data_IF_098709269775
#
_entry.id   IF_098709269775
#
_cell.length_a   1.000
_cell.length_b   1.000
_cell.length_c   1.000
_cell.angle_alpha   90.00
_cell.angle_beta   90.00
_cell.angle_gamma   90.00
#
_symmetry.space_group_name_H-M   'P 1'
#
loop_
_entity.id
_entity.type
_entity.pdbx_description
1 polymer ?
#
# COMPACT_ATOMS: atom_id res chain seq x y z
N UNK A 1 17.72 53.03 15.16
CA UNK A 1 17.00 52.48 14.18
C UNK A 1 17.73 51.25 13.67
N UNK A 2 19.03 51.80 13.30
CA UNK A 2 19.69 50.75 12.60
C UNK A 2 20.02 49.70 12.85
N UNK A 3 20.37 49.39 14.63
CA UNK A 3 20.85 48.04 15.22
C UNK A 3 19.28 47.15 15.26
N UNK A 4 18.09 47.49 15.60
CA UNK A 4 17.05 46.89 15.53
C UNK A 4 16.66 46.13 14.43
N UNK A 5 17.21 47.04 12.80
CA UNK A 5 16.71 45.95 11.29
C UNK A 5 17.82 44.34 11.01
N UNK A 6 19.03 44.87 11.94
CA UNK A 6 20.24 44.28 11.73
C UNK A 6 19.59 42.69 12.94
N UNK A 7 18.97 42.54 13.61
CA UNK A 7 18.80 41.93 14.67
C UNK A 7 17.64 41.15 14.10
N UNK A 8 17.06 41.51 13.51
CA UNK A 8 15.60 41.42 12.79
C UNK A 8 16.15 40.32 11.82
N UNK A 9 16.99 40.57 10.68
CA UNK A 9 17.40 40.01 9.66
C UNK A 9 18.32 38.89 9.79
N UNK A 10 18.80 38.89 11.34
CA UNK A 10 19.59 37.57 11.37
C UNK A 10 18.40 36.84 12.32
N UNK A 11 17.60 37.27 12.79
CA UNK A 11 16.62 36.47 13.47
C UNK A 11 15.25 35.47 12.38
N UNK A 12 15.43 36.52 11.29
CA UNK A 12 14.61 36.08 9.98
C UNK A 12 15.30 34.45 9.05
N UNK A 13 16.77 35.36 9.16
CA UNK A 13 17.89 34.37 8.51
C UNK A 13 17.83 32.97 9.13
N UNK A 14 17.68 33.06 10.80
CA UNK A 14 17.56 31.93 11.49
C UNK A 14 16.70 30.40 11.40
N UNK A 15 15.46 31.73 11.15
CA UNK A 15 14.09 31.12 10.92
C UNK A 15 13.91 30.23 9.73
N UNK A 16 14.13 30.75 8.53
CA UNK A 16 14.66 30.40 7.18
C UNK A 16 15.16 29.11 7.05
N UNK A 17 16.66 29.41 7.80
CA UNK A 17 17.70 28.27 7.60
C UNK A 17 17.10 27.01 8.17
N UNK A 18 15.91 27.61 9.64
CA UNK A 18 15.54 26.18 10.52
C UNK A 18 14.60 26.05 9.81
N UNK A 19 13.71 26.23 8.74
CA UNK A 19 12.96 25.72 8.15
C UNK A 19 13.06 24.86 7.30
N UNK A 20 14.07 25.73 6.84
CA UNK A 20 15.12 25.31 5.28
C UNK A 20 15.51 23.40 5.59
N UNK A 21 16.31 23.45 6.88
CA UNK A 21 16.70 22.13 7.17
C UNK A 21 15.89 20.76 7.48
N UNK A 22 14.35 22.08 8.52
CA UNK A 22 13.07 21.08 8.19
C UNK A 22 12.65 20.36 7.37
N UNK A 23 12.68 21.32 5.99
CA UNK A 23 12.25 20.55 4.28
C UNK A 23 12.83 19.39 4.28
N UNK A 24 14.74 19.47 4.52
CA UNK A 24 15.82 18.25 3.96
C UNK A 24 15.01 17.04 4.84
N UNK A 25 14.84 17.03 6.03
CA UNK A 25 14.30 16.46 7.15
C UNK A 25 13.27 15.06 6.51
N UNK A 26 12.58 15.13 5.93
CA UNK A 26 11.80 14.36 4.94
C UNK A 26 12.73 13.17 4.84
N UNK A 27 12.10 12.12 5.56
CA UNK A 27 12.22 10.85 5.23
C UNK A 27 12.30 10.23 3.63
N UNK A 28 13.39 9.60 3.16
CA UNK A 28 13.54 9.27 1.61
C UNK A 28 12.37 8.00 1.82
N UNK A 29 11.56 8.25 1.26
CA UNK A 29 10.38 6.76 0.84
C UNK A 29 11.65 6.06 0.19
N UNK A 30 12.21 5.32 0.87
CA UNK A 30 12.88 3.93 0.13
C UNK A 30 11.63 2.85 -0.31
N UNK A 31 12.23 3.29 -1.78
CA UNK A 31 11.42 2.15 -2.33
C UNK A 31 12.19 0.65 -2.24
N UNK A 32 11.46 -0.68 -2.78
CA UNK A 32 12.12 -2.04 -2.29
C UNK A 32 12.16 -2.71 -3.65
N UNK A 33 13.54 -2.94 -3.80
CA UNK A 33 13.83 -4.16 -5.05
C UNK A 33 14.29 -5.41 -4.42
N UNK A 34 14.19 -6.35 -5.33
CA UNK A 34 14.34 -7.50 -5.03
C UNK A 34 15.56 -7.96 -4.46
N UNK A 35 16.86 -6.96 -4.44
CA UNK A 35 17.91 -6.85 -3.71
C UNK A 35 18.46 -6.36 -2.61
N UNK A 36 16.53 -6.18 -1.99
CA UNK A 36 16.84 -6.06 -0.39
C UNK A 36 16.50 -7.22 0.38
N UNK A 37 16.13 -7.65 -0.25
CA UNK A 37 15.86 -9.68 0.37
C UNK A 37 17.12 -10.22 0.43
N UNK A 38 17.66 -11.20 1.50
CA UNK A 38 18.27 -12.03 1.57
C UNK A 38 18.79 -13.03 0.26
N UNK A 39 19.80 -13.02 -0.07
CA UNK A 39 20.05 -13.71 -1.52
C UNK A 39 19.31 -15.64 -1.26
N UNK A 40 19.47 -16.09 0.10
CA UNK A 40 19.05 -17.65 0.93
C UNK A 40 17.48 -17.20 1.00
N UNK A 41 17.14 -18.40 1.17
CA UNK A 41 15.37 -18.44 1.28
C UNK A 41 15.46 -18.27 3.13
N UNK A 42 14.68 -17.62 3.48
CA UNK A 42 14.48 -16.95 4.80
C UNK A 42 13.97 -18.10 5.51
N UNK A 43 14.52 -18.01 6.97
CA UNK A 43 13.61 -19.17 8.12
C UNK A 43 12.55 -18.82 8.54
N UNK A 44 12.46 -17.61 8.27
CA UNK A 44 10.87 -16.84 8.58
C UNK A 44 9.82 -17.24 7.48
N UNK A 45 9.05 -17.75 8.14
CA UNK A 45 7.86 -17.41 6.45
C UNK A 45 7.11 -15.93 6.33
N UNK A 46 7.25 -15.39 7.56
CA UNK A 46 6.46 -14.24 6.93
C UNK A 46 7.63 -12.91 7.49
N UNK A 47 8.05 -12.61 5.84
CA UNK A 47 8.80 -11.06 6.01
C UNK A 47 7.85 -9.98 6.05
N UNK A 48 7.44 -9.12 7.14
CA UNK A 48 7.16 -8.23 7.12
C UNK A 48 7.87 -7.16 7.22
N UNK A 49 8.36 -6.62 5.75
CA UNK A 49 9.14 -5.36 5.49
C UNK A 49 8.40 -4.13 5.61
N UNK A 50 6.81 -4.04 5.60
CA UNK A 50 6.29 -3.07 6.02
C UNK A 50 5.97 -2.33 6.92
N UNK A 51 5.67 -3.68 7.97
CA UNK A 51 5.83 -3.77 9.63
C UNK A 51 4.19 -2.79 9.91
N UNK A 52 3.49 -3.42 8.66
CA UNK A 52 1.80 -3.61 9.07
C UNK A 52 1.51 -4.39 9.31
N UNK A 53 1.66 -5.43 10.32
CA UNK A 53 1.50 -6.84 10.89
C UNK A 53 1.93 -6.77 12.48
N UNK A 54 0.49 -7.18 13.24
CA UNK A 54 0.82 -7.30 14.42
C UNK A 54 1.57 -8.69 15.04
N UNK A 55 2.36 -8.47 15.67
CA UNK A 55 3.02 -10.08 16.54
C UNK A 55 1.97 -10.98 16.37
N UNK A 56 0.41 -10.81 16.93
CA UNK A 56 -0.39 -11.99 16.49
C UNK A 56 -0.64 -12.23 15.74
N UNK A 57 -1.09 -10.95 14.39
CA UNK A 57 -0.93 -11.45 13.42
C UNK A 57 0.34 -12.33 12.84
N UNK A 58 1.70 -11.91 12.56
CA UNK A 58 2.17 -12.96 12.11
C UNK A 58 1.82 -14.11 12.58
N UNK A 59 1.99 -14.26 13.81
CA UNK A 59 2.05 -15.63 14.47
C UNK A 59 0.92 -16.50 14.03
N UNK A 60 -0.53 -15.72 13.68
CA UNK A 60 -1.39 -16.86 12.98
C UNK A 60 -1.38 -16.99 11.59
N UNK A 61 -0.40 -16.01 11.06
CA UNK A 61 -0.34 -16.48 9.31
C UNK A 61 1.04 -17.28 9.33
N UNK A 62 1.89 -17.48 10.09
CA UNK A 62 2.78 -18.41 10.60
C UNK A 62 2.31 -19.59 10.06
N UNK A 63 1.94 -20.06 11.41
CA UNK A 63 0.87 -20.84 11.70
C UNK A 63 -0.11 -21.29 10.44
N UNK A 64 -0.82 -20.65 9.54
CA UNK A 64 -1.88 -20.78 8.58
C UNK A 64 -0.65 -21.48 7.26
N UNK A 65 0.40 -20.49 7.07
CA UNK A 65 1.61 -21.23 5.79
C UNK A 65 2.14 -21.96 6.00
N UNK A 66 2.81 -22.69 7.68
CA UNK A 66 3.25 -23.98 8.20
C UNK A 66 2.09 -25.11 7.71
N UNK A 67 0.86 -24.66 7.66
CA UNK A 67 0.10 -26.04 7.56
C UNK A 67 0.02 -26.42 6.12
N UNK A 68 0.17 -25.41 5.00
CA UNK A 68 0.73 -25.79 3.67
C UNK A 68 1.57 -26.78 3.45
N UNK A 69 2.83 -27.31 4.70
CA UNK A 69 3.60 -28.27 4.47
C UNK A 69 3.07 -29.69 4.31
N UNK A 70 1.75 -29.78 4.86
CA UNK A 70 1.20 -30.71 4.80
C UNK A 70 0.83 -31.43 3.36
N UNK A 71 0.86 -30.37 2.33
CA UNK A 71 0.66 -30.54 0.92
C UNK A 71 2.14 -30.57 0.19
N UNK A 72 3.16 -30.65 0.97
CA UNK A 72 4.32 -30.30 0.57
C UNK A 72 4.82 -28.71 -0.30
N UNK A 73 4.07 -28.03 0.15
CA UNK A 73 3.93 -26.52 -0.26
C UNK A 73 4.58 -25.97 0.86
N UNK A 74 6.30 -25.01 0.24
CA UNK A 74 6.92 -24.11 1.14
C UNK A 74 6.40 -22.66 1.22
N UNK A 75 5.13 -21.97 1.93
CA UNK A 75 4.61 -20.88 1.61
C UNK A 75 5.84 -19.61 2.11
N UNK A 76 5.56 -18.67 1.72
CA UNK A 76 6.83 -17.22 2.48
C UNK A 76 5.02 -16.36 2.05
N UNK A 77 5.01 -15.27 2.92
CA UNK A 77 4.60 -14.31 2.95
C UNK A 77 6.00 -12.92 3.21
N UNK A 78 5.62 -11.90 2.17
CA UNK A 78 5.99 -10.76 2.44
C UNK A 78 5.60 -9.33 1.95
N UNK A 79 5.39 -8.73 3.23
CA UNK A 79 4.77 -7.59 2.86
C UNK A 79 6.13 -6.26 2.55
N UNK A 80 5.61 -4.92 1.66
CA UNK A 80 6.55 -4.48 1.46
C UNK A 80 5.77 -2.82 1.18
N UNK A 81 6.68 -2.16 1.56
CA UNK A 81 5.55 -0.68 1.40
C UNK A 81 5.49 -0.15 0.02
N UNK A 82 6.01 -0.24 -0.55
CA UNK A 82 6.19 0.43 -2.15
C UNK A 82 7.70 -0.37 -2.78
N UNK A 83 6.94 -0.69 -4.23
CA UNK A 83 8.56 -1.12 -5.07
C UNK A 83 9.06 0.20 -5.89
N UNK A 84 10.19 -0.18 -6.40
CA UNK A 84 11.17 0.76 -6.88
C UNK A 84 10.03 0.90 -8.64
N UNK A 85 10.40 1.89 -8.97
CA UNK A 85 10.02 2.63 -10.31
C UNK A 85 9.59 1.74 -11.30
N UNK A 86 9.10 1.21 -12.06
CA UNK A 86 8.98 0.29 -12.86
C UNK A 86 8.65 -1.17 -12.91
N UNK A 87 8.43 -1.39 -11.65
CA UNK A 87 9.11 -2.91 -11.24
C UNK A 87 7.09 -2.88 -10.86
N UNK A 88 6.42 -4.29 -11.25
CA UNK A 88 5.53 -5.12 -11.11
C UNK A 88 5.74 -5.55 -9.79
N UNK A 89 4.68 -6.05 -9.33
CA UNK A 89 4.51 -6.81 -8.16
C UNK A 89 4.94 -8.35 -8.21
N UNK A 90 4.37 -8.86 -9.47
CA UNK A 90 4.29 -10.26 -9.99
C UNK A 90 5.74 -10.58 -10.19
N UNK A 91 6.58 -9.40 -11.03
CA UNK A 91 7.60 -9.78 -11.85
C UNK A 91 8.47 -9.04 -10.43
N UNK A 92 8.33 -8.79 -9.68
CA UNK A 92 9.36 -8.70 -8.07
C UNK A 92 8.97 -10.64 -7.34
N UNK A 93 7.97 -11.02 -7.47
CA UNK A 93 7.63 -12.11 -6.84
C UNK A 93 8.29 -13.39 -7.63
N UNK A 94 8.42 -13.14 -9.12
CA UNK A 94 8.91 -14.21 -10.07
C UNK A 94 10.89 -13.83 -9.74
N UNK A 95 11.26 -12.39 -9.58
CA UNK A 95 12.48 -12.41 -9.26
C UNK A 95 12.89 -12.85 -7.90
N UNK A 96 12.37 -12.76 -6.88
CA UNK A 96 12.22 -14.19 -5.34
C UNK A 96 12.57 -15.24 -5.49
N UNK A 97 11.27 -15.39 -6.25
CA UNK A 97 10.95 -16.87 -6.88
C UNK A 97 12.37 -17.92 -7.46
N UNK A 98 12.90 -17.06 -8.56
CA UNK A 98 14.35 -17.22 -8.98
C UNK A 98 15.36 -17.35 -8.15
N UNK A 99 15.27 -16.03 -7.04
CA UNK A 99 16.80 -16.48 -6.21
C UNK A 99 16.14 -17.55 -4.83
N UNK A 100 15.21 -17.72 -4.22
CA UNK A 100 14.88 -18.75 -3.20
C UNK A 100 14.69 -20.24 -3.98
N UNK A 101 14.31 -20.08 -5.19
CA UNK A 101 13.86 -21.54 -5.30
C UNK A 101 14.82 -22.65 -5.49
N UNK A 102 15.88 -22.26 -5.80
CA UNK A 102 17.14 -22.91 -5.94
C UNK A 102 17.20 -24.01 -4.45
N UNK A 103 16.96 -23.35 -3.56
CA UNK A 103 17.17 -23.74 -1.97
C UNK A 103 15.57 -24.69 -1.91
N UNK A 104 14.74 -24.37 -2.24
CA UNK A 104 13.50 -24.92 -2.30
C UNK A 104 13.01 -26.22 -3.10
N UNK A 105 13.80 -26.28 -4.19
CA UNK A 105 14.37 -27.31 -4.38
C UNK A 105 15.36 -28.52 -4.03
N UNK A 106 15.62 -28.23 -3.04
CA UNK A 106 16.66 -28.97 -2.59
C UNK A 106 16.36 -29.70 -1.76
N UNK A 107 14.70 -28.86 -1.03
CA UNK A 107 13.95 -29.60 0.20
C UNK A 107 12.80 -30.36 -0.31
N UNK A 108 12.80 -30.78 -1.71
CA UNK A 108 11.15 -31.30 -2.51
C UNK A 108 10.23 -30.50 -1.94
N UNK A 109 9.98 -29.29 -1.64
CA UNK A 109 8.87 -28.69 -1.66
C UNK A 109 9.03 -27.15 -2.34
N UNK A 110 8.02 -27.11 -2.90
CA UNK A 110 7.99 -26.29 -4.08
C UNK A 110 7.53 -24.75 -3.65
N UNK A 111 8.08 -23.81 -3.48
CA UNK A 111 7.97 -22.62 -2.88
C UNK A 111 6.59 -21.85 -3.26
N UNK A 112 5.89 -21.18 -2.67
CA UNK A 112 4.60 -20.37 -2.68
C UNK A 112 5.16 -19.31 -1.94
N UNK A 113 5.00 -18.03 -2.97
CA UNK A 113 5.09 -16.64 -2.70
C UNK A 113 3.50 -15.97 -2.74
N UNK A 114 3.88 -15.25 -1.51
CA UNK A 114 1.95 -13.98 -1.38
C UNK A 114 2.84 -12.96 -1.19
N UNK A 115 2.33 -11.88 -1.78
CA UNK A 115 3.07 -10.71 -1.83
C UNK A 115 2.19 -9.74 -1.33
N UNK A 116 2.26 -8.69 -0.78
CA UNK A 116 1.17 -7.56 -0.02
C UNK A 116 2.33 -5.83 -0.19
N UNK A 117 1.60 -5.59 -1.19
CA UNK A 117 1.87 -4.21 -1.01
C UNK A 117 1.13 -2.57 -0.61
N UNK A 118 1.58 -2.38 0.41
CA UNK A 118 0.37 -1.12 1.12
C UNK A 118 0.29 -0.30 0.41
N UNK A 119 1.29 1.00 -0.53
CA UNK A 119 0.93 1.68 -0.86
C UNK A 119 -0.32 1.55 -2.18
N UNK A 120 -0.12 0.89 -3.16
CA UNK A 120 -1.16 0.27 -4.27
C UNK A 120 -1.83 -0.49 -3.84
N UNK A 121 -1.83 -0.89 -2.99
CA UNK A 121 -3.35 -2.15 -1.93
C UNK A 121 -3.22 -3.13 -2.85
N UNK A 122 -2.67 -3.74 -3.12
CA UNK A 122 -2.54 -4.61 -4.30
C UNK A 122 -1.26 -6.05 -3.74
N UNK A 123 -2.15 -7.40 -3.85
CA UNK A 123 -1.48 -8.36 -3.42
C UNK A 123 -1.19 -9.04 -5.06
N UNK A 124 -0.40 -10.04 -4.54
CA UNK A 124 0.21 -11.25 -5.77
C UNK A 124 0.69 -12.36 -5.19
N UNK A 125 0.34 -13.90 -5.92
CA UNK A 125 0.79 -14.77 -5.44
C UNK A 125 1.60 -15.87 -7.02
N UNK A 126 2.62 -15.94 -6.70
CA UNK A 126 3.59 -16.63 -7.54
C UNK A 126 3.90 -17.77 -7.01
N UNK A 127 4.00 -19.25 -7.60
CA UNK A 127 4.13 -20.31 -7.15
C UNK A 127 5.09 -21.12 -8.30
N UNK A 128 6.19 -21.83 -7.35
CA UNK A 128 6.96 -22.70 -8.46
C UNK A 128 6.45 -23.65 -9.18
N UNK A 129 6.91 -23.65 -10.59
CA UNK A 129 6.30 -24.73 -11.31
C UNK A 129 6.08 -25.87 -11.42
N UNK A 130 6.61 -26.54 -10.06
CA UNK A 130 5.61 -27.56 -10.18
C UNK A 130 4.77 -27.41 -9.40
N UNK A 131 4.09 -26.64 -9.36
CA UNK A 131 2.94 -26.24 -8.32
C UNK A 131 2.07 -26.10 -9.41
N UNK A 132 1.61 -25.21 -10.83
CA UNK A 132 1.23 -24.75 -11.45
C UNK A 132 0.18 -26.05 -11.99
N UNK A 133 0.38 -27.23 -12.16
CA UNK A 133 -0.53 -28.54 -12.17
C UNK A 133 -1.86 -28.45 -11.40
N UNK A 134 -1.37 -28.12 -10.18
CA UNK A 134 -2.30 -27.98 -9.06
C UNK A 134 -3.23 -26.54 -9.05
N UNK A 135 -2.43 -25.61 -9.01
CA UNK A 135 -2.89 -24.16 -8.60
C UNK A 135 -2.48 -23.42 -10.13
N UNK A 136 -3.08 -23.41 -11.16
CA UNK A 136 -3.19 -22.72 -12.01
C UNK A 136 -2.75 -21.07 -12.16
N UNK A 137 -1.83 -20.78 -13.55
CA UNK A 137 -1.58 -19.03 -13.00
C UNK A 137 -3.21 -18.23 -12.70
N UNK A 138 -4.31 -18.69 -13.33
CA UNK A 138 -5.14 -18.15 -13.63
C UNK A 138 -5.92 -17.95 -12.29
N UNK A 139 -5.88 -19.26 -10.97
CA UNK A 139 -6.39 -18.86 -9.82
C UNK A 139 -5.15 -18.55 -9.10
N UNK A 140 -3.90 -18.30 -8.91
CA UNK A 140 -2.96 -17.64 -8.47
C UNK A 140 -2.79 -16.00 -8.58
N UNK A 141 -3.36 -15.89 -10.14
CA UNK A 141 -3.84 -14.30 -10.00
C UNK A 141 -5.00 -13.59 -9.66
N UNK A 142 -6.22 -14.59 -9.74
CA UNK A 142 -7.35 -14.10 -9.26
C UNK A 142 -7.16 -14.13 -7.87
N UNK A 143 -6.25 -15.25 -7.05
CA UNK A 143 -6.20 -14.85 -5.53
C UNK A 143 -5.63 -13.48 -5.01
N UNK A 144 -5.06 -12.93 -5.86
CA UNK A 144 -3.98 -11.73 -5.52
C UNK A 144 -4.64 -10.96 -5.98
N UNK A 145 -5.19 -10.61 -7.12
CA UNK A 145 -6.11 -9.57 -7.67
C UNK A 145 -7.52 -8.96 -7.02
N UNK A 146 -8.01 -10.56 -6.56
CA UNK A 146 -9.49 -9.90 -6.39
C UNK A 146 -9.51 -10.58 -4.78
N UNK A 147 -9.54 -11.52 -4.87
CA UNK A 147 -9.79 -12.14 -2.89
C UNK A 147 -8.68 -11.60 -2.06
N UNK A 148 -7.07 -10.97 -2.58
CA UNK A 148 -6.54 -10.70 -1.23
C UNK A 148 -6.63 -8.80 -1.59
N UNK A 149 -6.33 -8.46 -2.69
CA UNK A 149 -6.74 -6.83 -3.01
C UNK A 149 -7.88 -6.33 -2.74
N UNK A 150 -9.16 -6.89 -2.30
CA UNK A 150 -10.13 -6.54 -1.56
C UNK A 150 -10.07 -6.32 0.08
N UNK A 151 -10.01 -6.78 0.50
CA UNK A 151 -9.46 -6.28 2.26
C UNK A 151 -8.42 -5.54 2.26
N UNK A 152 -7.57 -5.18 1.61
CA UNK A 152 -6.47 -4.57 1.65
C UNK A 152 -6.84 -2.95 1.05
N UNK A 153 -7.67 -2.85 0.10
CA UNK A 153 -8.42 -1.42 -0.27
C UNK A 153 -9.37 -1.35 0.24
N UNK A 154 -10.47 -2.00 0.85
CA UNK A 154 -11.58 -1.69 1.78
C UNK A 154 -11.45 -1.69 3.34
N UNK A 155 -9.91 -1.47 3.39
CA UNK A 155 -9.69 -0.96 5.01
C UNK A 155 -8.19 -1.00 5.36
N UNK A 156 -7.23 -1.63 4.66
CA UNK A 156 -5.70 -2.05 5.48
C UNK A 156 -6.00 -3.59 5.79
N UNK A 157 -7.02 -4.34 5.66
CA UNK A 157 -6.96 -5.54 6.37
C UNK A 157 -5.78 -6.42 6.24
N UNK A 158 -4.63 -6.59 6.39
CA UNK A 158 -3.60 -7.15 5.60
C UNK A 158 -3.68 -8.63 6.42
N UNK A 159 -4.05 -8.69 7.33
CA UNK A 159 -3.61 -10.15 7.98
C UNK A 159 -5.11 -10.62 7.39
N UNK A 160 -6.42 -10.23 6.97
CA UNK A 160 -7.75 -11.03 6.51
C UNK A 160 -7.07 -11.37 5.10
N UNK A 161 -6.74 -10.60 4.53
CA UNK A 161 -6.36 -10.60 2.53
C UNK A 161 -5.31 -12.07 2.71
N UNK A 162 -4.21 -11.92 3.62
CA UNK A 162 -3.74 -13.50 3.43
C UNK A 162 -4.19 -14.64 3.95
N UNK A 163 -5.23 -14.10 4.77
CA UNK A 163 -5.94 -15.29 5.49
C UNK A 163 -6.95 -15.60 4.05
N UNK A 164 -7.72 -15.13 3.96
CA UNK A 164 -8.68 -15.35 2.53
C UNK A 164 -7.81 -15.73 1.83
N UNK A 165 -6.58 -15.05 1.22
CA UNK A 165 -5.69 -16.22 0.22
C UNK A 165 -5.16 -17.21 0.27
N UNK A 166 -4.96 -17.33 1.61
CA UNK A 166 -4.62 -19.05 1.73
C UNK A 166 -5.69 -20.04 1.90
N UNK A 167 -6.91 -19.31 2.64
CA UNK A 167 -7.47 -20.41 2.43
C UNK A 167 -7.93 -20.87 1.82
N UNK A 168 -8.04 -19.97 0.30
CA UNK A 168 -8.70 -20.31 -1.22
C UNK A 168 -7.78 -21.19 -1.49
N UNK A 169 -5.91 -21.33 -1.73
CA UNK A 169 -5.60 -21.90 -2.22
C UNK A 169 -5.35 -22.97 -1.52
N UNK A 170 -5.69 -23.53 -0.09
CA UNK A 170 -5.77 -23.95 1.15
C UNK A 170 -6.77 -25.24 0.24
N UNK A 171 -7.76 -24.90 -0.06
CA UNK A 171 -9.51 -25.55 -0.99
C UNK A 171 -8.74 -26.38 -2.06
N UNK A 172 -8.18 -26.13 -2.36
CA UNK A 172 -7.24 -26.06 -4.03
C UNK A 172 -6.71 -27.50 -3.81
N UNK A 173 -5.86 -27.11 -3.29
CA UNK A 173 -4.21 -28.15 -2.85
C UNK A 173 -4.81 -29.37 -2.17
N UNK A 174 -6.29 -29.07 -1.25
CA UNK A 174 -7.13 -30.19 -0.43
C UNK A 174 -7.66 -31.32 -2.25
N UNK A 175 -7.47 -30.70 -2.90
CA UNK A 175 -8.61 -31.27 -3.87
C UNK A 175 -9.75 -30.95 -4.53
N UNK A 176 -10.18 -29.37 -3.46
CA UNK A 176 -11.55 -28.83 -3.20
C UNK A 176 -11.66 -28.13 -4.82
N UNK A 177 -12.65 -27.77 -5.38
CA UNK A 177 -13.19 -27.17 -6.53
C UNK A 177 -12.56 -25.80 -5.72
N UNK A 178 -11.91 -24.57 -6.81
CA UNK A 178 -12.26 -23.30 -6.38
C UNK A 178 -13.09 -22.40 -5.88
N UNK A 179 -13.17 -21.67 -4.88
CA UNK A 179 -14.53 -21.10 -4.43
C UNK A 179 -14.84 -20.10 -5.29
N UNK A 180 -13.53 -19.16 -5.68
CA UNK A 180 -13.97 -18.28 -6.59
C UNK A 180 -13.64 -17.17 -5.62
N UNK A 181 -13.53 -15.94 -6.07
CA UNK A 181 -13.36 -14.71 -5.69
C UNK A 181 -14.54 -14.42 -4.77
N UNK A 182 -14.19 -13.86 -3.78
CA UNK A 182 -15.96 -13.48 -2.84
C UNK A 182 -16.31 -12.61 -3.14
N UNK A 183 -17.86 -12.87 -3.16
CA UNK A 183 -18.67 -12.25 -4.07
C UNK A 183 -18.82 -10.94 -3.33
N UNK A 184 -18.56 -9.63 -4.58
CA UNK A 184 -18.59 -8.64 -4.11
C UNK A 184 -20.24 -8.10 -3.74
N UNK A 185 -20.28 -8.30 -2.71
CA UNK A 185 -21.69 -7.47 -2.02
C UNK A 185 -21.72 -5.90 -2.33
N UNK A 186 -22.25 -5.92 -3.42
CA UNK A 186 -22.71 -4.28 -4.05
C UNK A 186 -22.99 -3.30 -3.15
N UNK A 187 -21.92 -2.46 -2.94
CA UNK A 187 -21.98 -1.87 -1.66
C UNK A 187 -22.87 -0.96 -2.42
N UNK A 188 -24.02 -0.76 -1.67
CA UNK A 188 -25.28 0.03 -1.77
C UNK A 188 -24.70 1.27 -1.19
N UNK A 189 -24.53 2.45 -2.78
CA UNK A 189 -23.98 3.67 -2.78
C UNK A 189 -24.53 4.26 -1.55
N UNK A 190 -23.95 4.72 -0.46
CA UNK A 190 -24.84 5.59 0.37
C UNK A 190 -25.00 6.79 -0.57
N UNK A 191 -26.09 7.44 -0.56
CA UNK A 191 -26.40 8.69 -1.28
C UNK A 191 -25.52 9.33 -1.43
N UNK A 192 -25.02 10.13 -2.24
CA UNK A 192 -23.37 11.15 -2.42
C UNK A 192 -24.40 12.18 -1.54
N UNK A 193 -23.38 12.78 -0.63
CA UNK A 193 -23.74 13.65 0.06
C UNK A 193 -23.02 15.43 -0.96
N UNK A 194 -22.55 14.61 -2.53
CA UNK A 194 -22.01 15.44 -3.05
C UNK A 194 -23.25 16.44 -4.03
N UNK A 195 -23.33 17.94 -3.85
CA UNK A 195 -25.12 18.52 -4.36
C UNK A 195 -24.61 17.59 -6.26
N UNK A 196 -26.05 17.82 -6.65
CA UNK A 196 -25.71 17.22 -8.40
C UNK A 196 -25.54 19.07 -8.66
N UNK A 197 -24.94 18.74 -9.88
CA UNK A 197 -24.48 20.04 -10.60
C UNK A 197 -26.15 21.49 -10.61
N UNK A 198 -27.46 20.78 -10.30
CA UNK A 198 -28.30 21.79 -10.61
C UNK A 198 -28.56 22.12 -8.95
N UNK A 199 -28.57 21.14 -7.88
CA UNK A 199 -28.42 21.85 -6.40
C UNK A 199 -26.98 23.04 -6.07
N UNK A 200 -25.93 22.80 -6.93
CA UNK A 200 -24.99 23.74 -7.17
C UNK A 200 -25.34 24.79 -7.26
N UNK A 201 -25.77 24.70 -8.82
CA UNK A 201 -26.31 25.93 -9.46
C UNK A 201 -27.41 26.60 -8.85
N UNK A 202 -28.23 26.47 -7.78
CA UNK A 202 -29.23 26.82 -6.99
C UNK A 202 -28.61 27.77 -5.62
N UNK A 203 -27.53 26.97 -5.26
CA UNK A 203 -27.09 27.11 -4.25
C UNK A 203 -26.28 28.83 -4.52
N UNK A 204 -26.33 29.66 -3.06
CA UNK A 204 -25.65 30.82 -3.13
C UNK A 204 -24.01 30.92 -2.92
N UNK A 205 -23.29 29.66 -3.65
CA UNK A 205 -21.97 29.90 -3.15
C UNK A 205 -21.35 30.91 -4.31
N UNK A 206 -21.94 30.86 -5.33
CA UNK A 206 -21.69 31.32 -6.64
C UNK A 206 -21.25 33.57 -6.09
N UNK A 207 -22.60 33.66 -5.25
CA UNK A 207 -22.69 35.00 -4.85
C UNK A 207 -21.47 35.33 -3.72
N UNK A 208 -21.33 34.04 -2.73
CA UNK A 208 -20.40 34.45 -1.62
C UNK A 208 -18.75 34.37 -2.44
N UNK A 209 -18.72 33.22 -3.16
CA UNK A 209 -17.21 33.15 -4.24
C UNK A 209 -17.36 34.92 -4.74
N UNK A 210 -17.83 35.71 -4.90
CA UNK A 210 -18.00 37.04 -6.26
C UNK A 210 -17.61 37.62 -4.64
N UNK A 211 -18.71 37.84 -3.54
CA UNK A 211 -18.59 38.75 -2.41
C UNK A 211 -17.23 38.64 -1.86
N UNK A 212 -16.75 37.42 -1.27
CA UNK A 212 -15.17 37.26 -0.59
C UNK A 212 -13.95 37.77 -1.72
N UNK A 213 -14.33 38.06 -3.27
CA UNK A 213 -13.41 38.54 -4.17
C UNK A 213 -13.40 39.97 -4.03
N UNK A 214 -14.74 40.60 -4.31
CA UNK A 214 -14.30 41.97 -3.80
C UNK A 214 -14.14 42.15 -2.80
N UNK A 215 -14.39 41.67 -1.78
CA UNK A 215 -13.82 42.36 0.09
C UNK A 215 -12.59 42.24 -0.14
N UNK A 216 -11.78 41.31 -0.66
CA UNK A 216 -10.33 40.47 -0.65
C UNK A 216 -9.66 41.70 -1.43
N UNK A 217 -9.86 42.23 -3.03
CA UNK A 217 -9.43 43.11 -3.49
C UNK A 217 -9.54 44.60 -2.55
N UNK A 218 -10.77 44.82 -2.21
CA UNK A 218 -11.28 46.30 -1.81
C UNK A 218 -10.37 46.34 -0.65
N UNK A 219 -10.69 45.43 0.48
CA UNK A 219 -10.05 45.95 1.92
C UNK A 219 -8.14 45.99 2.02
N UNK A 220 -7.77 45.30 1.20
CA UNK A 220 -6.11 45.66 1.06
C UNK A 220 -5.73 47.13 0.67
N UNK A 221 -6.82 47.49 -0.84
CA UNK A 221 -6.44 48.73 -1.70
C UNK A 221 -7.07 50.30 -0.56
N UNK A 222 -8.37 50.06 0.14
CA UNK A 222 -8.23 50.72 1.30
C UNK A 222 -7.67 50.94 2.47
N UNK A 223 -7.06 49.81 2.69
CA UNK A 223 -6.01 50.08 3.98
C UNK A 223 -5.27 51.07 3.30
N UNK A 224 -4.30 50.77 2.33
CA UNK A 224 -3.12 51.07 1.41
C UNK A 224 -3.30 52.31 1.21
N UNK A 225 -4.64 52.85 0.80
CA UNK A 225 -5.19 54.58 0.69
C UNK A 225 -5.12 55.25 2.12
N UNK A 226 -5.70 54.62 2.75
CA UNK A 226 -5.56 55.17 4.88
C UNK A 226 -4.25 55.45 5.27
N UNK A 227 -4.02 54.13 4.78
CA UNK A 227 -2.65 54.52 5.78
C UNK A 227 -1.01 55.10 5.04
N UNK A 228 -1.36 55.45 3.59
CA UNK A 228 0.08 55.78 2.75
C UNK A 228 -0.81 57.89 2.45
N UNK A 229 -1.59 58.08 3.80
CA UNK A 229 -1.37 59.39 3.86
C UNK A 229 -0.77 60.07 4.33
#
# INVERSE_FOLDING_TARGET
MLLTMKRLNHLVGRILSAVFCLLLAVPAAVAVSSQDFPLSLPDDVVLDSADVLSRASRNEISTRLQELDQFHVDARLVTLRRLDYGLSLSGFGDELLDRWGQESKLTDRPLLIILEETQSKQATVVAAEELLDQLPESLLRSTGRTTMSQPLRDGDRFRQATLDGVSRIEVVLNGGEDPGPPVQLERVSNPSNIPTAEETGESNAFTWVVVLLVVGTIVPMATWWIFSS
#
